data_IF_430600266902
#
_entry.id   IF_430600266902
#
_cell.length_a   1.000
_cell.length_b   1.000
_cell.length_c   1.000
_cell.angle_alpha   90.00
_cell.angle_beta   90.00
_cell.angle_gamma   90.00
#
_symmetry.space_group_name_H-M   'P 1'
#
loop_
_entity.id
_entity.type
_entity.pdbx_description
1 polymer ?
#
# COMPACT_ATOMS: atom_id res chain seq x y z
N UNK A 1 20.62 36.73 8.27
CA UNK A 1 18.97 36.02 6.95
C UNK A 1 19.53 35.75 5.62
N UNK A 2 20.48 35.84 4.66
CA UNK A 2 20.94 35.38 3.96
C UNK A 2 21.66 33.52 3.47
N UNK A 3 22.28 33.44 4.88
CA UNK A 3 22.87 32.53 5.49
C UNK A 3 21.88 31.08 6.03
N UNK A 4 20.94 31.58 6.64
CA UNK A 4 19.53 30.32 6.87
C UNK A 4 18.88 30.06 5.65
N UNK A 5 18.82 30.81 4.82
CA UNK A 5 18.18 30.51 3.01
C UNK A 5 19.01 29.61 2.00
N UNK A 6 20.14 29.80 2.89
CA UNK A 6 21.26 28.93 1.91
C UNK A 6 21.55 27.32 2.15
N UNK A 7 21.33 27.34 3.71
CA UNK A 7 21.00 26.25 4.50
C UNK A 7 19.86 25.47 4.39
N UNK A 8 18.52 25.89 4.52
CA UNK A 8 17.70 25.76 4.43
C UNK A 8 17.25 25.31 2.27
N UNK A 9 17.64 26.06 1.27
CA UNK A 9 17.63 25.64 0.25
C UNK A 9 18.61 23.78 -0.30
N UNK A 10 19.82 23.81 0.23
CA UNK A 10 20.54 22.81 0.73
C UNK A 10 20.17 21.75 1.27
N UNK A 11 19.59 22.02 2.28
CA UNK A 11 18.07 20.80 2.69
C UNK A 11 17.22 20.28 2.04
N UNK A 12 16.30 20.98 1.71
CA UNK A 12 15.92 20.49 0.60
C UNK A 12 15.89 19.95 -0.58
N UNK A 13 17.60 20.09 -1.03
CA UNK A 13 17.85 19.79 -2.58
C UNK A 13 18.29 17.98 -1.92
N UNK A 14 18.74 17.64 -0.59
CA UNK A 14 19.52 16.86 -0.09
C UNK A 14 17.81 15.64 0.11
N UNK A 15 16.72 16.22 0.41
CA UNK A 15 16.00 15.40 0.52
C UNK A 15 15.16 14.79 -0.83
N UNK A 16 15.34 15.35 -2.13
CA UNK A 16 14.89 15.18 -3.11
C UNK A 16 15.32 13.82 -3.93
N UNK A 17 16.61 13.82 -3.35
CA UNK A 17 16.89 12.57 -4.25
C UNK A 17 16.83 10.82 -3.22
N UNK A 18 15.73 10.73 -2.84
CA UNK A 18 15.61 9.10 -2.65
C UNK A 18 14.52 8.38 -3.21
N UNK A 19 14.99 8.06 -4.54
CA UNK A 19 14.20 7.48 -5.23
C UNK A 19 14.76 5.87 -4.57
N UNK A 20 13.61 5.60 -3.42
CA UNK A 20 13.79 3.89 -2.92
C UNK A 20 13.12 3.32 -3.69
N UNK A 21 13.06 2.84 -4.99
CA UNK A 21 12.59 2.21 -5.48
C UNK A 21 13.22 1.50 -6.14
N UNK A 22 12.68 0.09 -5.71
CA UNK A 22 13.12 -1.69 -5.68
C UNK A 22 13.46 -1.76 -7.20
N UNK A 23 15.09 -2.33 -7.92
CA UNK A 23 14.82 -2.33 -9.01
C UNK A 23 13.76 -3.56 -9.37
N UNK A 24 13.04 -3.53 -10.59
CA UNK A 24 12.19 -3.52 -11.42
C UNK A 24 12.51 -5.38 -12.08
N UNK A 25 13.12 -5.95 -11.62
CA UNK A 25 13.65 -7.12 -11.60
C UNK A 25 13.66 -8.17 -10.98
N UNK A 26 13.40 -9.95 -11.17
CA UNK A 26 13.77 -10.56 -10.21
C UNK A 26 14.87 -11.88 -10.29
N UNK A 27 15.23 -11.94 -9.32
CA UNK A 27 15.86 -13.36 -9.87
C UNK A 27 15.98 -14.61 -9.78
N UNK A 28 16.87 -15.36 -10.91
CA UNK A 28 16.02 -16.90 -11.38
C UNK A 28 17.08 -17.67 -11.79
N UNK A 29 17.07 -19.21 -11.02
CA UNK A 29 18.46 -19.62 -11.03
C UNK A 29 17.59 -21.00 -11.96
N UNK A 30 17.97 -21.52 -12.79
CA UNK A 30 17.82 -23.29 -13.56
C UNK A 30 18.99 -24.36 -13.34
N UNK A 31 18.94 -25.47 -12.91
CA UNK A 31 19.80 -26.25 -13.10
C UNK A 31 19.12 -26.91 -14.76
N UNK A 32 20.04 -27.03 -15.34
CA UNK A 32 19.94 -27.45 -17.21
C UNK A 32 20.45 -28.78 -17.34
N UNK A 33 19.40 -29.86 -17.59
CA UNK A 33 19.65 -31.17 -18.24
C UNK A 33 19.35 -31.23 -19.17
N UNK A 34 20.39 -32.64 -19.89
CA UNK A 34 19.61 -33.28 -20.81
C UNK A 34 18.90 -34.11 -20.97
N UNK A 35 17.82 -34.70 -22.00
CA UNK A 35 16.76 -35.41 -22.11
C UNK A 35 17.10 -36.97 -21.01
N UNK A 36 18.13 -37.26 -21.29
CA UNK A 36 18.86 -38.13 -20.53
C UNK A 36 18.66 -37.99 -18.90
N UNK A 37 18.68 -37.26 -18.79
CA UNK A 37 18.93 -36.75 -17.06
C UNK A 37 20.10 -36.18 -16.91
N UNK A 38 21.30 -36.32 -17.64
CA UNK A 38 22.67 -35.45 -17.10
C UNK A 38 22.36 -34.42 -17.03
N UNK A 39 23.49 -34.02 -16.29
CA UNK A 39 23.76 -32.55 -16.54
C UNK A 39 24.17 -31.24 -17.52
N UNK A 40 23.94 -30.59 -18.22
CA UNK A 40 24.26 -29.58 -19.43
C UNK A 40 25.58 -28.76 -18.76
N UNK A 41 26.57 -29.35 -18.97
CA UNK A 41 27.61 -28.16 -18.39
C UNK A 41 28.53 -27.50 -19.07
N UNK A 42 28.46 -26.07 -19.07
CA UNK A 42 29.73 -25.37 -20.13
C UNK A 42 28.93 -25.22 -21.37
N UNK A 43 28.12 -25.37 -21.58
CA UNK A 43 27.20 -25.28 -22.71
C UNK A 43 26.29 -24.12 -23.05
N UNK A 44 25.83 -23.68 -24.15
CA UNK A 44 25.42 -22.26 -24.68
C UNK A 44 24.11 -22.82 -24.48
N UNK A 45 23.04 -22.21 -24.20
CA UNK A 45 21.72 -22.26 -23.87
C UNK A 45 20.89 -20.76 -24.19
N UNK A 46 19.78 -20.83 -24.36
CA UNK A 46 18.62 -19.95 -24.37
C UNK A 46 17.68 -20.23 -23.82
N UNK A 47 17.29 -19.21 -22.94
CA UNK A 47 16.24 -19.58 -22.21
C UNK A 47 15.33 -18.32 -22.56
N UNK A 48 13.76 -18.72 -23.21
CA UNK A 48 12.71 -17.35 -23.10
C UNK A 48 11.71 -17.72 -21.99
N UNK A 49 11.68 -16.49 -20.86
CA UNK A 49 10.95 -16.26 -20.30
C UNK A 49 9.80 -15.32 -20.30
N UNK A 50 7.99 -16.24 -19.92
CA UNK A 50 7.27 -15.54 -20.04
C UNK A 50 6.10 -15.62 -18.53
N UNK A 51 5.61 -14.33 -18.43
CA UNK A 51 4.30 -13.72 -17.63
C UNK A 51 3.34 -13.48 -18.13
N UNK A 52 2.72 -15.00 -17.55
CA UNK A 52 1.01 -15.24 -17.77
C UNK A 52 0.20 -14.94 -16.80
N UNK A 53 -0.62 -14.08 -17.52
CA UNK A 53 -1.95 -13.75 -16.33
C UNK A 53 -3.17 -14.67 -16.25
N UNK A 54 -3.61 -14.68 -15.07
CA UNK A 54 -4.83 -15.45 -14.89
C UNK A 54 -4.53 -16.82 -14.68
N UNK A 55 -4.26 -17.68 -15.79
CA UNK A 55 -4.33 -19.19 -15.20
C UNK A 55 -3.37 -19.37 -16.37
N UNK A 56 -2.78 -20.75 -16.27
CA UNK A 56 -1.40 -21.33 -17.02
C UNK A 56 -1.61 -21.16 -18.20
N UNK A 57 -3.38 -20.85 -18.68
CA UNK A 57 -3.65 -21.10 -20.39
C UNK A 57 -4.34 -19.69 -20.42
N UNK A 58 -3.62 -18.33 -19.69
CA UNK A 58 -4.18 -17.11 -19.82
C UNK A 58 -3.20 -16.38 -21.00
N UNK A 59 -3.00 -15.12 -20.99
CA UNK A 59 -2.49 -13.90 -22.05
C UNK A 59 -1.32 -14.05 -21.81
N UNK A 60 -0.23 -13.91 -22.64
CA UNK A 60 1.34 -13.86 -22.40
C UNK A 60 1.28 -12.60 -22.21
N UNK A 61 1.63 -11.77 -21.14
CA UNK A 61 1.61 -10.18 -20.96
C UNK A 61 2.93 -9.63 -21.15
N UNK A 62 4.22 -10.56 -20.86
CA UNK A 62 5.15 -10.24 -20.58
C UNK A 62 6.46 -11.57 -21.72
N UNK A 63 7.60 -10.98 -22.10
CA UNK A 63 8.22 -12.53 -22.90
C UNK A 63 9.51 -11.51 -23.26
N UNK A 64 10.81 -12.05 -22.47
CA UNK A 64 12.49 -11.82 -22.73
C UNK A 64 12.70 -13.16 -23.30
N UNK A 65 14.32 -12.58 -23.45
CA UNK A 65 14.92 -13.99 -24.07
C UNK A 65 16.35 -13.51 -23.45
N UNK A 66 17.27 -14.75 -23.13
CA UNK A 66 18.06 -14.94 -22.35
C UNK A 66 19.34 -15.53 -23.27
N UNK A 67 20.54 -15.14 -23.78
CA UNK A 67 21.17 -16.19 -24.21
C UNK A 67 22.64 -16.45 -22.77
N UNK A 68 22.41 -17.60 -22.30
CA UNK A 68 23.33 -18.10 -20.90
C UNK A 68 24.28 -19.11 -21.52
N UNK A 69 25.13 -18.78 -20.62
CA UNK A 69 26.24 -20.10 -20.60
C UNK A 69 26.07 -21.15 -19.31
N UNK A 70 25.79 -22.61 -19.28
CA UNK A 70 25.62 -23.50 -18.13
C UNK A 70 26.74 -22.94 -17.50
N UNK A 71 26.96 -23.17 -15.65
CA UNK A 71 28.34 -23.86 -15.22
C UNK A 71 28.53 -25.02 -14.95
N UNK A 72 29.73 -25.17 -14.37
CA UNK A 72 29.61 -26.54 -14.31
C UNK A 72 28.88 -27.68 -13.67
N UNK A 73 28.04 -27.29 -13.32
CA UNK A 73 26.88 -27.90 -12.62
C UNK A 73 25.48 -27.78 -12.87
N UNK A 74 25.66 -27.41 -14.54
CA UNK A 74 24.48 -26.90 -14.92
C UNK A 74 23.79 -25.62 -14.64
N UNK A 75 24.43 -25.29 -13.99
CA UNK A 75 23.32 -24.02 -13.08
C UNK A 75 23.18 -22.84 -14.61
N UNK A 76 21.90 -21.82 -14.38
CA UNK A 76 22.15 -20.79 -15.00
C UNK A 76 21.82 -19.26 -13.77
N UNK A 77 22.30 -18.37 -14.30
CA UNK A 77 22.00 -17.37 -13.05
C UNK A 77 21.15 -16.20 -13.89
N UNK A 78 19.78 -16.00 -13.79
CA UNK A 78 19.81 -14.41 -15.02
C UNK A 78 18.91 -13.60 -14.00
N UNK A 79 18.52 -12.00 -14.62
CA UNK A 79 17.98 -11.49 -14.41
C UNK A 79 16.48 -10.86 -14.90
N UNK A 80 15.23 -11.97 -14.34
CA UNK A 80 14.31 -11.54 -15.54
C UNK A 80 13.65 -10.25 -14.78
N UNK A 81 13.50 -9.33 -16.25
CA UNK A 81 13.36 -7.95 -16.31
C UNK A 81 14.38 -7.41 -17.02
N UNK A 82 15.76 -7.97 -17.30
CA UNK A 82 16.56 -7.29 -18.09
C UNK A 82 17.57 -8.38 -19.19
N UNK A 83 16.75 -9.15 -20.35
CA UNK A 83 16.66 -10.19 -21.04
C UNK A 83 16.41 -8.91 -22.57
N UNK A 84 16.55 -9.90 -23.54
CA UNK A 84 15.59 -8.93 -24.97
C UNK A 84 14.37 -9.53 -24.58
N UNK A 85 13.69 -8.43 -24.58
CA UNK A 85 12.15 -8.09 -24.63
C UNK A 85 11.86 -8.54 -26.20
N UNK A 86 10.51 -9.60 -25.95
CA UNK A 86 9.37 -9.32 -27.18
C UNK A 86 8.24 -9.11 -26.74
N UNK A 87 8.05 -9.28 -25.74
CA UNK A 87 6.23 -8.72 -25.58
C UNK A 87 6.82 -7.87 -24.58
N UNK A 88 5.48 -6.95 -24.50
CA UNK A 88 5.52 -5.98 -23.49
C UNK A 88 6.73 -5.28 -22.71
N UNK A 89 6.48 -4.69 -21.37
CA UNK A 89 7.55 -3.98 -20.71
C UNK A 89 6.76 -4.21 -19.28
N UNK A 90 8.14 -5.00 -18.75
CA UNK A 90 8.40 -5.64 -17.29
C UNK A 90 7.62 -4.52 -16.31
N UNK A 91 7.92 -3.58 -16.24
CA UNK A 91 7.72 -2.21 -15.42
C UNK A 91 6.48 -1.72 -15.22
N UNK A 92 5.54 -2.02 -16.44
CA UNK A 92 4.01 -1.49 -16.66
C UNK A 92 3.11 -2.54 -15.92
N UNK A 93 3.59 -4.03 -15.63
CA UNK A 93 2.92 -5.21 -14.95
C UNK A 93 2.59 -4.83 -13.80
N UNK A 94 1.14 -4.95 -14.01
CA UNK A 94 0.19 -4.74 -13.06
C UNK A 94 -0.01 -5.98 -11.87
N UNK A 95 1.24 -5.87 -10.93
CA UNK A 95 1.57 -6.85 -10.04
C UNK A 95 0.07 -6.95 -9.39
N UNK A 96 -0.68 -6.16 -8.91
CA UNK A 96 -2.21 -6.46 -7.99
C UNK A 96 -3.36 -7.54 -8.60
N UNK A 97 -3.04 -7.35 -10.21
CA UNK A 97 -4.09 -7.86 -11.07
C UNK A 97 -4.11 -9.36 -11.19
N UNK A 98 -4.38 -9.75 -9.89
CA UNK A 98 -4.53 -11.61 -10.11
C UNK A 98 -3.04 -12.46 -10.17
N UNK A 99 -3.36 -13.70 -10.30
CA UNK A 99 -2.40 -14.53 -9.95
C UNK A 99 -1.24 -14.58 -11.76
N UNK A 100 -0.09 -14.73 -11.41
CA UNK A 100 0.89 -14.51 -12.28
C UNK A 100 1.24 -16.06 -12.94
N UNK A 101 1.66 -16.66 -13.55
CA UNK A 101 2.59 -17.81 -14.15
C UNK A 101 3.61 -17.47 -14.66
N UNK A 102 5.09 -18.14 -14.37
CA UNK A 102 5.84 -17.96 -14.85
C UNK A 102 6.31 -18.90 -16.06
N UNK A 103 6.56 -18.80 -17.15
CA UNK A 103 6.76 -19.56 -18.09
C UNK A 103 8.26 -19.81 -18.75
N UNK A 104 9.01 -20.53 -18.39
CA UNK A 104 9.64 -20.78 -18.66
C UNK A 104 9.93 -21.81 -20.10
N UNK A 105 10.68 -21.61 -21.42
CA UNK A 105 11.13 -22.20 -22.19
C UNK A 105 12.69 -22.26 -22.99
N UNK A 106 13.31 -23.15 -23.37
CA UNK A 106 14.48 -23.42 -23.00
C UNK A 106 14.89 -23.67 -24.80
N UNK A 107 16.54 -23.71 -25.33
CA UNK A 107 16.82 -24.29 -26.28
C UNK A 107 18.35 -24.55 -25.77
N UNK A 108 18.40 -26.05 -25.72
CA UNK A 108 19.55 -26.64 -25.37
C UNK A 108 21.16 -26.52 -25.85
N UNK A 109 20.20 -25.99 -27.48
CA UNK A 109 21.82 -25.33 -28.38
C UNK A 109 21.92 -23.97 -28.58
N UNK A 110 21.64 -23.17 -27.85
CA UNK A 110 21.42 -21.82 -27.67
C UNK A 110 20.73 -21.32 -29.29
N UNK A 111 19.99 -21.96 -29.58
CA UNK A 111 19.15 -21.47 -30.84
C UNK A 111 17.59 -20.87 -30.76
N UNK A 112 16.69 -20.76 -31.20
CA UNK A 112 15.21 -19.98 -31.30
C UNK A 112 14.21 -21.21 -31.02
N UNK A 113 14.70 -22.56 -31.12
CA UNK A 113 13.70 -24.00 -30.96
C UNK A 113 13.55 -24.06 -29.72
N UNK A 114 12.41 -23.27 -29.00
CA UNK A 114 12.37 -23.20 -27.49
C UNK A 114 11.34 -24.31 -27.22
N UNK A 115 11.83 -25.34 -26.30
CA UNK A 115 10.80 -26.28 -25.77
C UNK A 115 10.36 -25.60 -24.52
N UNK A 116 8.90 -25.65 -24.05
CA UNK A 116 8.40 -25.53 -22.51
C UNK A 116 9.04 -26.49 -21.14
N UNK A 117 9.52 -25.92 -20.22
CA UNK A 117 10.43 -26.85 -19.69
C UNK A 117 10.01 -26.35 -18.20
N UNK A 118 9.23 -25.34 -17.87
CA UNK A 118 8.42 -25.35 -17.00
C UNK A 118 7.37 -23.98 -16.68
N UNK A 119 6.39 -24.39 -16.40
CA UNK A 119 5.08 -23.43 -16.19
C UNK A 119 4.63 -23.39 -14.45
N UNK A 120 4.82 -22.01 -14.03
CA UNK A 120 5.12 -22.10 -12.34
C UNK A 120 3.71 -20.87 -11.90
N UNK A 121 3.26 -21.16 -10.43
CA UNK A 121 2.88 -19.49 -10.22
C UNK A 121 3.84 -19.28 -9.84
N UNK A 122 3.54 -18.00 -9.65
CA UNK A 122 4.19 -16.63 -9.04
C UNK A 122 3.75 -16.76 -7.90
N UNK A 123 3.84 -16.84 -6.62
CA UNK A 123 3.77 -16.98 -5.09
C UNK A 123 4.49 -15.80 -4.46
N UNK A 124 3.58 -14.83 -3.44
CA UNK A 124 4.13 -14.15 -3.04
C UNK A 124 5.63 -14.51 -2.06
N UNK A 125 6.93 -13.48 -1.70
CA UNK A 125 7.80 -13.73 -0.49
C UNK A 125 7.35 -13.31 0.61
N UNK A 126 8.06 -13.43 1.64
CA UNK A 126 7.83 -13.18 2.65
C UNK A 126 8.20 -11.76 3.10
N UNK A 127 8.72 -10.78 2.38
CA UNK A 127 9.25 -9.59 2.08
C UNK A 127 8.39 -8.60 1.46
N UNK A 128 7.88 -9.12 0.56
CA UNK A 128 6.22 -9.21 -0.16
C UNK A 128 5.18 -9.01 0.11
N UNK A 129 4.98 -10.18 1.30
CA UNK A 129 4.11 -10.56 2.27
C UNK A 129 3.66 -9.36 2.95
N UNK A 130 5.25 -9.15 3.99
CA UNK A 130 5.14 -7.93 4.70
C UNK A 130 4.92 -6.63 3.92
N UNK A 131 5.48 -5.95 3.17
CA UNK A 131 5.04 -5.17 2.45
C UNK A 131 3.70 -5.45 1.98
N UNK A 132 2.66 -5.79 1.82
CA UNK A 132 1.42 -6.55 2.00
C UNK A 132 0.84 -5.34 3.21
N UNK A 133 1.52 -5.28 4.38
CA UNK A 133 0.85 -5.04 5.74
C UNK A 133 1.29 -3.05 5.36
N UNK A 134 2.36 -3.13 4.58
CA UNK A 134 2.73 -1.30 4.20
C UNK A 134 1.53 -1.13 3.14
N UNK A 135 0.82 -1.77 2.19
CA UNK A 135 -0.10 -1.73 1.00
C UNK A 135 -1.53 -1.65 1.93
N UNK A 136 -1.50 -1.45 3.26
CA UNK A 136 -3.18 -0.95 3.65
C UNK A 136 -2.57 0.84 3.18
N UNK A 137 -2.25 1.47 2.12
CA UNK A 137 -2.10 2.62 1.86
C UNK A 137 -1.94 2.56 0.39
N UNK A 138 -2.84 1.34 -0.54
CA UNK A 138 -2.82 1.65 -1.84
C UNK A 138 -4.70 1.97 -2.08
N UNK A 139 -5.39 3.07 -2.68
CA UNK A 139 -6.34 2.55 -3.23
C UNK A 139 -6.65 3.10 -4.59
N UNK A 140 -7.21 2.14 -5.40
CA UNK A 140 -7.61 2.62 -7.01
C UNK A 140 -7.92 4.19 -7.55
N UNK A 141 -8.03 4.97 -7.27
CA UNK A 141 -8.51 5.67 -7.60
C UNK A 141 -7.79 6.87 -7.63
N UNK A 142 -6.53 7.16 -7.42
CA UNK A 142 -5.88 8.45 -7.66
C UNK A 142 -5.66 9.65 -6.81
N UNK A 143 -7.65 9.27 -5.31
CA UNK A 143 -7.73 10.82 -4.90
C UNK A 143 -6.79 10.33 -3.31
N UNK A 144 -5.96 10.62 -3.14
CA UNK A 144 -4.65 11.37 -2.03
C UNK A 144 -5.97 11.56 -1.02
N UNK A 145 -6.53 10.61 -0.22
CA UNK A 145 -6.74 10.95 1.30
C UNK A 145 -5.64 10.67 2.08
N UNK A 146 -4.71 11.37 1.75
CA UNK A 146 -2.84 11.31 2.64
C UNK A 146 -3.26 12.57 3.80
N UNK A 147 -4.95 12.65 3.85
CA UNK A 147 -4.92 13.82 4.63
C UNK A 147 -5.94 13.57 5.60
N UNK A 148 -6.13 13.97 7.05
CA UNK A 148 -7.94 13.80 7.33
C UNK A 148 -9.02 14.93 6.31
N UNK A 149 -9.66 14.02 6.48
CA UNK A 149 -10.80 14.64 5.18
C UNK A 149 -11.80 15.43 6.48
N UNK A 150 -11.56 16.84 6.06
CA UNK A 150 -12.91 17.57 6.81
C UNK A 150 -14.14 17.24 6.46
N UNK A 151 -14.96 16.74 7.25
CA UNK A 151 -16.12 16.54 7.34
C UNK A 151 -17.36 17.65 7.85
N UNK A 152 -17.35 18.49 6.89
CA UNK A 152 -18.63 18.89 7.97
C UNK A 152 -19.78 18.80 8.14
N UNK A 153 -20.11 18.86 9.68
CA UNK A 153 -21.72 18.25 10.26
C UNK A 153 -22.18 19.14 10.82
N UNK A 154 -23.02 19.56 9.33
CA UNK A 154 -24.32 20.60 9.32
C UNK A 154 -25.72 20.00 9.98
N UNK A 155 -25.66 18.54 10.03
CA UNK A 155 -26.89 18.42 11.53
C UNK A 155 -26.32 17.00 11.90
N UNK A 156 -26.95 17.78 13.69
CA UNK A 156 -26.26 16.41 14.51
C UNK A 156 -26.54 14.78 13.59
N UNK A 157 -25.54 13.88 14.16
CA UNK A 157 -25.90 12.30 13.76
C UNK A 157 -25.07 11.81 14.53
N UNK A 158 -25.29 10.24 14.60
CA UNK A 158 -24.42 9.19 14.98
C UNK A 158 -22.68 9.28 14.10
N UNK A 159 -21.82 8.95 14.74
CA UNK A 159 -20.54 8.35 14.65
C UNK A 159 -20.84 7.37 13.67
N UNK A 160 -19.73 7.15 12.77
CA UNK A 160 -19.87 6.32 11.79
C UNK A 160 -18.28 6.02 11.32
N UNK A 161 -18.26 4.98 10.65
CA UNK A 161 -16.73 4.08 9.78
C UNK A 161 -15.76 5.48 9.24
N UNK A 162 -16.43 6.34 8.16
CA UNK A 162 -16.10 7.36 7.75
C UNK A 162 -15.31 8.61 8.66
N UNK A 163 -15.56 8.50 9.91
CA UNK A 163 -15.44 9.96 10.65
C UNK A 163 -14.05 9.27 11.25
N UNK A 164 -13.41 8.16 11.34
CA UNK A 164 -12.38 7.80 11.88
C UNK A 164 -10.77 7.76 11.07
N UNK A 165 -9.81 8.72 12.40
CA UNK A 165 -8.50 9.56 10.90
C UNK A 165 -9.43 10.75 10.79
N UNK A 166 -10.21 11.19 10.19
CA UNK A 166 -10.92 12.31 10.10
C UNK A 166 -10.73 13.83 10.93
N UNK A 167 -11.05 15.11 10.40
CA UNK A 167 -11.49 15.56 10.97
C UNK A 167 -13.24 16.08 11.01
N UNK A 168 -14.17 16.49 11.86
CA UNK A 168 -15.10 16.31 11.97
C UNK A 168 -14.94 18.21 12.11
N UNK A 169 -16.01 18.46 11.74
CA UNK A 169 -16.08 20.26 11.71
C UNK A 169 -17.43 20.66 11.34
N UNK A 170 -17.76 22.01 11.91
CA UNK A 170 -19.13 22.14 12.31
C UNK A 170 -19.02 24.05 11.96
N UNK A 171 -19.78 24.67 11.68
CA UNK A 171 -19.98 26.09 10.99
C UNK A 171 -21.07 26.64 11.51
N UNK A 172 -21.98 25.90 11.99
CA UNK A 172 -23.16 25.98 12.96
C UNK A 172 -23.31 24.72 14.19
N UNK A 173 -24.22 25.10 15.20
CA UNK A 173 -24.09 24.26 15.87
C UNK A 173 -24.51 22.72 15.52
N UNK A 174 -23.90 21.41 16.21
CA UNK A 174 -24.14 20.07 15.50
C UNK A 174 -24.11 19.59 16.68
N UNK A 175 -23.96 18.30 16.75
CA UNK A 175 -23.96 16.89 17.91
C UNK A 175 -23.55 15.94 17.10
N UNK A 176 -22.44 15.16 17.40
CA UNK A 176 -22.28 13.91 17.12
C UNK A 176 -22.53 13.05 18.50
N UNK A 177 -23.02 11.80 17.82
CA UNK A 177 -23.17 11.13 18.89
C UNK A 177 -22.57 9.34 19.35
N UNK A 178 -21.78 9.77 20.22
CA UNK A 178 -20.87 8.40 20.10
C UNK A 178 -21.83 7.24 20.49
N UNK A 179 -21.93 6.33 19.57
CA UNK A 179 -23.01 4.87 19.68
C UNK A 179 -22.51 3.66 20.66
N UNK A 180 -23.42 3.19 21.44
CA UNK A 180 -23.09 1.68 21.92
C UNK A 180 -22.50 0.87 21.24
N UNK A 181 -21.45 -0.14 21.62
CA UNK A 181 -21.13 -0.84 20.78
C UNK A 181 -20.16 -0.50 19.08
N UNK A 182 -19.97 1.13 18.94
CA UNK A 182 -19.16 1.00 18.04
C UNK A 182 -17.48 0.55 17.56
N UNK A 183 -17.92 -0.38 17.30
CA UNK A 183 -16.59 -1.89 17.30
C UNK A 183 -15.52 -1.12 15.88
N UNK A 184 -16.27 -0.47 14.73
CA UNK A 184 -15.66 0.24 13.98
C UNK A 184 -14.53 0.82 13.94
N UNK A 185 -13.99 1.64 15.44
CA UNK A 185 -12.99 2.21 15.90
C UNK A 185 -12.39 1.34 16.96
N UNK A 186 -10.96 1.21 16.54
CA UNK A 186 -10.15 0.38 17.43
C UNK A 186 -9.39 1.37 18.32
N UNK A 187 -8.98 0.10 19.82
CA UNK A 187 -8.58 1.02 20.60
C UNK A 187 -7.43 1.75 19.99
N UNK A 188 -7.11 3.16 20.35
CA UNK A 188 -6.01 4.26 19.95
C UNK A 188 -6.28 4.71 18.81
N UNK A 189 -7.57 4.44 18.30
CA UNK A 189 -8.15 5.50 16.85
C UNK A 189 -8.50 6.86 17.12
N UNK A 190 -8.29 7.98 16.41
CA UNK A 190 -8.42 8.97 16.63
C UNK A 190 -9.40 9.60 15.83
N UNK A 191 -10.54 10.81 16.24
CA UNK A 191 -11.05 11.73 15.53
C UNK A 191 -10.62 13.07 15.94
N UNK A 192 -10.60 14.18 14.65
CA UNK A 192 -10.18 15.75 15.33
C UNK A 192 -11.09 16.16 14.99
N UNK A 193 -11.40 17.17 16.25
CA UNK A 193 -12.77 17.80 15.96
C UNK A 193 -12.44 19.29 15.87
N UNK A 194 -13.59 19.80 15.08
CA UNK A 194 -12.93 21.71 14.83
C UNK A 194 -14.58 22.07 14.81
N UNK A 195 -14.47 23.42 15.35
CA UNK A 195 -16.01 23.85 15.84
C UNK A 195 -15.68 25.78 15.14
N UNK A 196 -16.09 26.50 14.14
CA UNK A 196 -15.58 27.48 13.49
C UNK A 196 -16.53 28.84 13.47
N UNK A 197 -15.76 29.90 13.91
CA UNK A 197 -16.54 31.25 13.61
C UNK A 197 -17.99 31.26 14.70
N UNK A 198 -17.89 31.19 15.84
CA UNK A 198 -19.07 30.83 16.58
C UNK A 198 -19.83 29.94 16.79
N UNK A 199 -19.74 28.72 16.21
CA UNK A 199 -20.29 27.30 16.56
C UNK A 199 -19.96 26.68 17.59
N UNK A 200 -20.82 25.69 18.09
CA UNK A 200 -20.74 24.91 18.93
C UNK A 200 -20.64 23.62 18.41
N UNK A 201 -19.67 22.67 18.60
CA UNK A 201 -19.50 21.07 18.32
C UNK A 201 -19.30 20.18 20.00
N UNK A 202 -20.98 19.64 19.85
CA UNK A 202 -21.07 18.59 21.10
C UNK A 202 -20.79 17.38 20.65
N UNK A 203 -20.23 16.52 21.56
CA UNK A 203 -19.94 15.01 21.58
C UNK A 203 -20.60 15.15 22.35
N UNK A 204 -21.51 13.75 22.40
CA UNK A 204 -22.24 13.43 23.17
C UNK A 204 -22.47 11.43 23.63
N UNK A 205 -22.09 10.78 24.44
CA UNK A 205 -22.39 9.55 24.56
C UNK A 205 -23.68 9.05 24.43
N UNK A 206 -24.04 7.77 23.91
CA UNK A 206 -25.10 7.23 24.83
C UNK A 206 -25.58 7.02 25.74
N UNK A 207 -26.29 6.44 27.06
CA UNK A 207 -25.90 5.87 28.46
C UNK A 207 -24.76 5.11 28.83
N UNK A 208 -24.64 4.39 27.96
CA UNK A 208 -23.48 3.42 28.13
C UNK A 208 -22.18 3.33 27.59
N UNK A 209 -22.18 4.64 26.92
CA UNK A 209 -21.13 5.33 26.23
C UNK A 209 -20.34 6.35 27.12
N UNK A 210 -18.82 5.50 27.67
CA UNK A 210 -17.98 6.39 28.82
C UNK A 210 -17.26 7.89 28.02
N UNK A 211 -17.55 9.12 28.06
CA UNK A 211 -16.88 9.88 28.12
C UNK A 211 -15.97 10.65 28.69
N UNK A 212 -15.10 10.56 28.94
CA UNK A 212 -13.94 11.35 30.65
C UNK A 212 -13.94 10.58 31.32
N UNK A 213 -14.21 9.29 31.75
CA UNK A 213 -14.74 8.70 33.01
C UNK A 213 -16.04 9.25 33.39
N UNK A 214 -16.83 9.77 32.36
CA UNK A 214 -17.81 9.79 32.48
C UNK A 214 -18.90 9.09 31.98
N UNK A 215 -20.09 8.49 32.47
CA UNK A 215 -20.81 7.46 31.33
C UNK A 215 -22.24 8.27 30.69
N UNK A 216 -22.96 7.97 29.76
CA UNK A 216 -23.41 9.16 28.97
C UNK A 216 -22.76 10.52 29.21
N UNK A 217 -21.29 10.80 29.12
CA UNK A 217 -20.77 11.80 29.05
C UNK A 217 -20.62 12.50 27.83
N UNK A 218 -20.69 13.75 27.82
CA UNK A 218 -20.92 15.06 26.80
C UNK A 218 -19.42 16.14 26.98
N UNK A 219 -19.16 16.32 25.81
CA UNK A 219 -18.09 17.29 25.44
C UNK A 219 -18.57 18.36 24.56
N UNK A 220 -18.35 19.77 24.67
CA UNK A 220 -18.55 21.17 24.06
C UNK A 220 -17.44 21.27 23.54
N UNK A 221 -17.16 21.88 22.42
CA UNK A 221 -16.28 22.30 21.86
C UNK A 221 -16.60 23.99 21.26
N UNK A 222 -16.79 25.14 22.17
CA UNK A 222 -17.19 26.42 21.68
C UNK A 222 -16.20 27.63 20.95
N UNK A 223 -16.73 27.68 20.05
CA UNK A 223 -15.87 28.91 19.05
C UNK A 223 -16.61 30.20 19.49
N UNK A 224 -15.53 31.04 19.22
CA UNK A 224 -15.61 32.68 18.91
C UNK A 224 -16.18 33.04 17.48
N UNK A 225 -16.60 33.87 17.37
CA UNK A 225 -16.71 34.27 15.89
C UNK A 225 -15.20 34.69 15.91
N UNK A 226 -15.12 34.62 14.57
CA UNK A 226 -13.54 34.84 14.04
C UNK A 226 -12.37 33.41 14.26
N UNK A 227 -12.67 32.77 15.10
CA UNK A 227 -11.80 31.56 16.04
C UNK A 227 -12.49 30.25 15.31
N UNK A 228 -11.52 29.14 15.75
CA UNK A 228 -11.47 27.56 15.53
C UNK A 228 -11.06 27.34 16.63
N UNK A 229 -12.20 26.39 17.25
CA UNK A 229 -11.66 25.80 18.80
C UNK A 229 -11.41 24.27 18.40
N UNK A 230 -10.04 23.67 18.86
CA UNK A 230 -9.59 22.40 18.08
C UNK A 230 -10.08 21.53 19.28
N UNK A 231 -10.48 20.01 18.49
CA UNK A 231 -10.37 19.22 19.76
C UNK A 231 -9.32 17.61 18.85
N UNK A 232 -9.40 16.84 19.84
CA UNK A 232 -9.16 15.46 19.47
C UNK A 232 -10.12 14.76 20.57
N UNK A 233 -10.78 13.36 19.75
CA UNK A 233 -11.51 12.26 20.21
C UNK A 233 -10.69 11.33 20.04
N UNK A 234 -10.32 9.93 20.84
CA UNK A 234 -9.57 9.08 20.99
C UNK A 234 -9.99 7.83 21.72
N UNK A 235 -10.48 6.51 21.11
CA UNK A 235 -10.89 5.37 21.39
C UNK A 235 -9.78 4.88 22.64
N UNK A 236 -10.37 4.25 23.52
CA UNK A 236 -9.77 3.92 24.67
C UNK A 236 -9.87 2.49 25.55
N UNK A 237 -11.61 1.77 24.78
CA UNK A 237 -11.80 0.67 24.56
C UNK A 237 -13.49 0.45 24.97
N UNK A 238 -13.97 -0.35 25.17
CA UNK A 238 -14.88 -0.81 24.66
C UNK A 238 -15.97 0.53 25.10
N UNK A 239 -16.76 0.79 24.64
CA UNK A 239 -17.76 2.37 24.79
C UNK A 239 -16.47 3.37 25.90
N UNK A 240 -15.79 3.32 25.41
CA UNK A 240 -14.83 4.45 26.03
C UNK A 240 -13.96 5.15 25.19
N UNK A 241 -14.01 6.50 25.84
CA UNK A 241 -13.78 7.26 25.30
C UNK A 241 -12.63 8.76 25.74
N UNK A 242 -11.51 9.16 25.34
CA UNK A 242 -11.09 10.05 26.18
C UNK A 242 -11.38 11.68 25.03
N UNK A 243 -11.48 12.61 25.70
CA UNK A 243 -11.95 13.85 24.76
C UNK A 243 -10.74 15.16 25.65
N UNK A 244 -9.76 15.49 24.34
CA UNK A 244 -9.41 17.04 24.83
C UNK A 244 -9.49 18.29 24.20
N UNK A 245 -8.76 18.93 24.50
CA UNK A 245 -8.92 20.19 23.68
C UNK A 245 -10.66 21.31 23.97
N UNK A 246 -11.54 20.43 24.49
CA UNK A 246 -12.75 21.33 25.11
C UNK A 246 -12.68 22.38 25.85
#
# INVERSE_FOLDING_TARGET
MKVKIVIALYFIFLCAGVFAQGPDKMSYQAVVRNIDGSILSESPVALKIGIIQGSTNGQRIYEEVHNQVTNENGLVSLQIGSGDVTIGNFSDIDWSNGSFYLETQMDLEGGSNYALTGLTELLSVPYALHAKTASSLVSADGDYALKAKVISLQVGRAINVDDIGNIIECKGNATLVLTSNFNAMEIGDIINLEAHNGAALTIAGDSDVQINYVMGGSAIFESQTGNVRFGLLRKMGLNSYIISGQ
#
